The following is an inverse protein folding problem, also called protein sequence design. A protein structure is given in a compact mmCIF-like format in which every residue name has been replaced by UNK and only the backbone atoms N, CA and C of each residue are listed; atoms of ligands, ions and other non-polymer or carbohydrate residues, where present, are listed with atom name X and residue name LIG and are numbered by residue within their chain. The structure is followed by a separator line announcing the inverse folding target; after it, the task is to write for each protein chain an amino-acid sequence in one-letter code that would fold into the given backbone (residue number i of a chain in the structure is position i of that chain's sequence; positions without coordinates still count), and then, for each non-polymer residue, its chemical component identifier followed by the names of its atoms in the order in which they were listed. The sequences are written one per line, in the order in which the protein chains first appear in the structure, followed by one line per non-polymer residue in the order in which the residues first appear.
data_IF_432972900205
#
_entry.id   IF_432972900205
#
_cell.length_a   1.000
_cell.length_b   1.000
_cell.length_c   1.000
_cell.angle_alpha   90.00
_cell.angle_beta   90.00
_cell.angle_gamma   90.00
#
_symmetry.space_group_name_H-M   'P 1'
#
loop_
_entity.id
_entity.type
_entity.pdbx_description
1 polymer ?
#
# COMPACT_ATOMS: atom_id res chain seq x y z
N UNK A 1 3.63 9.22 -16.10
CA UNK A 1 1.73 8.79 -16.74
C UNK A 1 2.00 7.83 -15.70
N UNK A 2 0.70 7.73 -14.86
CA UNK A 2 0.03 6.53 -14.04
C UNK A 2 -0.74 5.54 -15.02
N UNK A 3 -0.29 4.17 -14.85
CA UNK A 3 -0.85 3.41 -16.14
C UNK A 3 -2.26 2.73 -15.71
N UNK A 4 -3.14 2.73 -16.08
CA UNK A 4 -4.29 1.85 -15.65
C UNK A 4 -4.22 0.54 -15.20
N UNK A 5 -2.89 -0.29 -15.50
CA UNK A 5 -2.26 -1.21 -14.56
C UNK A 5 -1.79 -0.93 -12.88
N UNK A 6 -1.13 0.35 -12.70
CA UNK A 6 -0.65 0.63 -11.69
C UNK A 6 -1.83 1.63 -11.07
N UNK A 7 -3.03 2.03 -11.16
CA UNK A 7 -4.03 2.45 -11.06
C UNK A 7 -4.91 1.21 -9.90
N UNK A 8 -4.73 0.00 -10.76
CA UNK A 8 -5.65 -1.06 -10.14
C UNK A 8 -4.51 -1.51 -9.85
N UNK A 9 -3.38 -1.62 -9.06
CA UNK A 9 -2.09 -1.89 -8.12
C UNK A 9 -2.57 -1.73 -6.83
N UNK A 10 -2.46 0.05 -6.85
CA UNK A 10 -2.64 1.04 -5.99
C UNK A 10 -3.83 0.32 -5.14
N UNK A 11 -4.88 0.09 -6.08
CA UNK A 11 -6.42 -0.17 -5.31
C UNK A 11 -6.22 -1.50 -4.61
N UNK A 12 -5.87 -2.48 -5.01
CA UNK A 12 -5.36 -3.92 -4.91
C UNK A 12 -5.13 -3.75 -3.75
N UNK A 13 -3.51 -2.87 -3.58
CA UNK A 13 -2.49 -2.06 -2.20
C UNK A 13 -3.02 -2.20 -1.00
N UNK A 14 -4.26 -0.96 -1.67
CA UNK A 14 -5.61 -0.18 -0.42
C UNK A 14 -6.62 -1.32 0.07
N UNK A 15 -7.13 -1.99 -0.66
CA UNK A 15 -7.89 -2.86 -0.17
C UNK A 15 -7.33 -4.13 1.10
N UNK A 16 -5.98 -4.32 0.52
CA UNK A 16 -5.71 -5.39 1.78
C UNK A 16 -5.02 -5.03 2.95
N UNK A 17 -4.52 -3.67 2.40
CA UNK A 17 -4.20 -2.60 3.98
C UNK A 17 -5.45 -2.40 4.72
N UNK A 18 -6.74 -1.80 4.05
CA UNK A 18 -7.74 -1.95 4.55
C UNK A 18 -8.72 -3.30 5.03
N UNK A 19 -8.19 -4.40 4.94
CA UNK A 19 -8.40 -5.85 4.92
C UNK A 19 -7.81 -5.95 6.62
N UNK A 20 -6.93 -5.63 6.85
CA UNK A 20 -5.92 -5.49 7.91
C UNK A 20 -6.62 -4.96 8.98
N UNK A 21 -7.32 -5.76 10.25
CA UNK A 21 -7.82 -4.87 11.34
C UNK A 21 -6.30 -4.23 12.27
N UNK A 22 -5.73 -4.10 11.88
CA UNK A 22 -4.12 -3.04 12.51
C UNK A 22 -3.87 -2.15 11.72
N UNK A 23 -4.35 -2.10 10.49
CA UNK A 23 -3.94 -1.03 9.65
C UNK A 23 -5.49 -0.43 9.18
N UNK A 24 -6.57 -1.04 9.07
CA UNK A 24 -7.78 -0.41 8.91
C UNK A 24 -8.29 0.82 9.93
N UNK A 25 -8.41 2.01 8.81
CA UNK A 25 -8.76 3.15 9.46
C UNK A 25 -7.52 3.58 9.93
N UNK A 26 -6.43 3.61 9.40
CA UNK A 26 -5.13 4.78 9.24
C UNK A 26 -5.43 5.18 8.25
N UNK A 27 -5.11 6.45 7.99
CA UNK A 27 -5.05 7.48 7.05
C UNK A 27 -4.16 7.49 6.05
N UNK A 28 -3.83 6.17 5.29
CA UNK A 28 -2.54 5.47 4.74
C UNK A 28 -3.63 6.06 3.56
N UNK A 29 -2.29 6.94 2.47
CA UNK A 29 -2.58 7.17 0.97
C UNK A 29 -1.76 6.21 -0.08
N UNK A 30 -2.06 5.49 -0.64
CA UNK A 30 -1.38 4.62 -1.45
C UNK A 30 -1.66 4.77 -2.65
N UNK A 31 -0.30 5.20 -3.47
CA UNK A 31 -0.27 5.54 -4.55
C UNK A 31 1.01 4.73 -5.61
N UNK A 32 1.31 4.34 -6.63
CA UNK A 32 1.44 3.33 -7.70
C UNK A 32 1.97 4.17 -9.31
N UNK A 33 2.97 3.18 -9.37
CA UNK A 33 3.52 4.26 -10.72
C UNK A 33 5.24 2.96 -11.44
N UNK A 34 4.40 2.46 -12.27
CA UNK A 34 5.72 1.59 -13.14
C UNK A 34 5.96 0.32 -11.92
N UNK A 35 4.89 0.07 -11.21
CA UNK A 35 5.17 -1.10 -10.14
C UNK A 35 5.49 -0.90 -8.77
N UNK A 36 5.90 0.44 -8.62
CA UNK A 36 7.02 0.87 -7.47
C UNK A 36 5.43 1.65 -6.72
N UNK A 37 5.36 1.29 -5.36
CA UNK A 37 3.96 1.44 -4.65
C UNK A 37 4.62 2.56 -3.63
N UNK A 38 3.93 3.70 -3.47
CA UNK A 38 4.58 4.43 -2.34
C UNK A 38 3.21 4.50 -1.58
N UNK A 39 3.48 4.11 -0.05
CA UNK A 39 2.46 4.58 1.24
C UNK A 39 2.88 5.70 1.96
N UNK A 40 1.69 6.57 1.86
CA UNK A 40 1.83 8.20 2.36
C UNK A 40 1.16 7.98 3.81
N UNK A 41 0.96 8.51 4.74
CA UNK A 41 0.36 8.50 5.97
C UNK A 41 0.61 8.78 7.03
N UNK A 42 0.08 8.76 8.42
CA UNK A 42 0.16 8.67 9.87
C UNK A 42 -0.01 7.20 10.17
N UNK A 43 0.62 6.47 11.22
CA UNK A 43 0.37 5.46 11.53
C UNK A 43 0.69 5.71 12.90
N UNK A 44 -0.41 4.93 13.73
CA UNK A 44 -0.02 5.03 15.34
C UNK A 44 1.45 4.62 15.64
N UNK A 45 1.58 3.11 15.36
CA UNK A 45 3.64 3.06 15.77
C UNK A 45 4.02 2.83 14.33
N UNK A 46 5.52 2.69 14.61
CA UNK A 46 6.51 2.61 14.03
C UNK A 46 6.47 0.71 12.81
N UNK A 47 5.26 -0.16 14.12
CA UNK A 47 5.73 -1.29 13.55
C UNK A 47 4.49 -1.18 12.64
N UNK A 48 3.51 -0.48 12.79
CA UNK A 48 2.52 -0.49 11.55
C UNK A 48 2.90 -0.44 10.44
N UNK A 49 3.94 0.90 10.66
CA UNK A 49 4.89 1.23 8.83
C UNK A 49 4.88 0.03 8.60
N UNK A 50 5.80 -0.70 9.30
CA UNK A 50 6.69 -1.88 8.98
C UNK A 50 5.74 -2.95 8.06
N UNK A 51 4.60 -3.54 8.99
CA UNK A 51 3.80 -4.14 8.72
C UNK A 51 2.83 -3.49 7.43
N UNK A 52 2.59 -2.69 6.67
CA UNK A 52 2.03 -1.89 5.70
C UNK A 52 2.84 -2.06 4.60
N UNK A 53 4.42 -1.74 4.64
CA UNK A 53 5.02 -2.12 3.89
C UNK A 53 5.40 -3.26 3.60
N UNK A 54 5.72 -4.31 4.43
CA UNK A 54 5.60 -5.79 3.64
C UNK A 54 4.37 -6.40 3.75
N UNK A 55 2.85 -5.81 3.88
CA UNK A 55 2.06 -6.49 3.14
C UNK A 55 2.07 -5.82 1.62
N UNK A 56 2.35 -4.67 1.34
CA UNK A 56 2.65 -4.09 -0.04
C UNK A 56 3.42 -4.55 -1.23
N UNK A 57 4.17 -4.87 -0.31
CA UNK A 57 5.49 -5.87 -0.75
C UNK A 57 5.21 -6.88 -1.13
N UNK A 58 4.62 -7.35 -0.42
CA UNK A 58 3.56 -9.07 -0.77
C UNK A 58 2.75 -9.14 -2.07
N UNK A 59 2.28 -8.08 -2.84
CA UNK A 59 1.16 -8.08 -3.79
C UNK A 59 2.06 -8.37 -4.94
N UNK A 60 1.03 -9.42 -6.08
CA UNK A 60 1.62 -9.63 -7.26
C UNK A 60 1.27 -8.36 -8.02
N UNK A 61 3.04 -8.14 -8.60
CA UNK A 61 2.86 -6.80 -9.14
C UNK A 61 3.78 -5.19 -8.72
N UNK A 62 3.73 -5.47 -7.64
CA UNK A 62 4.47 -5.13 -6.71
C UNK A 62 5.77 -5.52 -6.79
N UNK A 63 6.86 -4.09 -7.61
CA UNK A 63 8.10 -4.33 -7.29
C UNK A 63 9.06 -3.54 -6.74
N UNK A 64 8.91 -2.57 -5.83
CA UNK A 64 9.14 -1.59 -4.98
C UNK A 64 8.21 -0.98 -3.67
N UNK A 65 8.88 -0.60 -2.58
CA UNK A 65 7.65 -0.35 -1.78
C UNK A 65 8.43 0.76 -0.79
#
# INVERSE_FOLDING_TARGET
MTSIADEALADRVRMVLDSDWRLSGQPIEVRASSGEVFLKGAVDNPELKDIAVFIAAGIPGVRHV
#
